data_IF_380010439073
#
_entry.id   IF_380010439073
#
_cell.length_a   1.000
_cell.length_b   1.000
_cell.length_c   1.000
_cell.angle_alpha   90.00
_cell.angle_beta   90.00
_cell.angle_gamma   90.00
#
_symmetry.space_group_name_H-M   'P 1'
#
loop_
_entity.id
_entity.type
_entity.pdbx_description
1 polymer ?
#
# COMPACT_ATOMS: atom_id res chain seq x y z
N UNK A 1 10.38 11.12 2.84
CA UNK A 1 9.75 10.36 3.36
C UNK A 1 8.70 9.46 2.63
N UNK A 2 8.54 8.27 2.88
CA UNK A 2 7.58 7.62 2.07
C UNK A 2 6.29 7.05 2.66
N UNK A 3 5.28 7.28 2.24
CA UNK A 3 3.78 6.17 2.28
C UNK A 3 4.12 4.99 1.79
N UNK A 4 3.13 3.78 2.94
CA UNK A 4 3.49 2.63 2.39
C UNK A 4 2.19 2.21 3.19
N UNK A 5 1.01 1.47 2.21
CA UNK A 5 -0.39 0.92 2.32
C UNK A 5 -0.22 -0.81 1.84
N UNK A 6 -0.09 -1.66 3.05
CA UNK A 6 0.05 -2.98 2.64
C UNK A 6 1.09 -3.39 3.17
N UNK A 7 1.84 -3.01 3.99
CA UNK A 7 2.97 -2.94 4.67
C UNK A 7 3.56 -4.08 5.60
N UNK A 8 2.24 -4.74 6.20
CA UNK A 8 2.41 -6.11 6.78
C UNK A 8 2.19 -6.84 6.01
N UNK A 9 1.97 -7.28 4.50
CA UNK A 9 2.17 -8.52 3.45
C UNK A 9 3.35 -8.35 3.35
N UNK A 10 4.36 -9.48 2.58
CA UNK A 10 5.60 -10.34 2.20
C UNK A 10 6.41 -9.47 1.43
N UNK A 11 5.71 -8.55 0.63
CA UNK A 11 6.37 -7.43 0.02
C UNK A 11 5.87 -6.45 0.51
N UNK A 12 5.34 -5.81 1.10
CA UNK A 12 5.31 -4.65 2.16
C UNK A 12 6.28 -4.74 3.04
N UNK A 13 6.52 -5.65 3.67
CA UNK A 13 7.25 -5.84 5.30
C UNK A 13 9.06 -5.48 4.65
N UNK A 14 9.26 -5.90 3.13
CA UNK A 14 10.57 -6.42 2.82
C UNK A 14 11.00 -4.73 2.24
N UNK A 15 9.62 -4.13 1.61
CA UNK A 15 10.09 -2.46 1.22
C UNK A 15 10.31 -1.86 2.60
N UNK A 16 9.05 -1.97 3.32
CA UNK A 16 9.68 -1.07 5.14
C UNK A 16 11.14 -1.33 5.27
N UNK A 17 11.68 -2.38 5.26
CA UNK A 17 12.42 -2.80 5.93
C UNK A 17 13.80 -1.82 5.16
N UNK A 18 14.10 -1.98 3.59
CA UNK A 18 14.65 -1.43 2.60
C UNK A 18 14.80 -0.06 2.81
N UNK A 19 13.25 0.72 3.08
CA UNK A 19 13.24 1.89 3.63
C UNK A 19 13.84 2.13 4.78
N UNK A 20 13.62 1.77 5.54
CA UNK A 20 13.91 2.10 6.67
C UNK A 20 15.84 1.67 7.15
N UNK A 21 16.39 0.92 5.88
CA UNK A 21 17.43 0.77 5.59
C UNK A 21 18.31 1.78 5.26
N UNK A 22 17.64 2.38 4.04
CA UNK A 22 17.84 3.70 3.23
C UNK A 22 18.58 5.14 3.62
N UNK A 23 19.33 5.26 3.72
CA UNK A 23 19.82 6.84 4.36
C UNK A 23 19.04 7.83 2.92
N UNK A 24 18.70 7.58 2.40
CA UNK A 24 18.09 8.20 1.23
C UNK A 24 16.56 8.52 1.57
N UNK A 25 15.84 7.65 2.55
CA UNK A 25 14.63 7.78 3.05
C UNK A 25 14.54 8.11 4.84
N UNK A 26 14.49 9.19 4.82
CA UNK A 26 14.05 9.93 6.31
C UNK A 26 12.92 9.59 6.91
N UNK A 27 11.90 8.83 6.70
CA UNK A 27 10.88 8.88 7.28
C UNK A 27 9.71 7.87 6.28
N UNK A 28 9.30 6.80 7.17
CA UNK A 28 8.01 6.23 6.49
C UNK A 28 6.74 5.89 7.44
N UNK A 29 5.62 6.30 6.50
CA UNK A 29 4.35 6.36 7.22
C UNK A 29 3.86 4.90 6.87
N UNK A 30 3.50 3.80 7.76
CA UNK A 30 3.17 2.66 7.26
C UNK A 30 1.43 2.84 7.53
N UNK A 31 0.40 2.81 6.71
CA UNK A 31 -1.05 2.66 6.84
C UNK A 31 -1.46 1.25 7.41
N UNK A 32 -2.25 1.15 8.21
CA UNK A 32 -2.10 -0.49 8.52
C UNK A 32 -3.44 -0.90 9.01
N UNK A 33 -4.49 -1.56 8.16
CA UNK A 33 -5.72 -1.83 8.88
C UNK A 33 -6.18 -2.36 10.39
N UNK A 34 -4.90 -2.57 11.13
CA UNK A 34 -4.70 -3.31 12.57
C UNK A 34 -3.72 -3.09 12.96
N UNK A 35 -3.87 -2.85 14.34
CA UNK A 35 -2.63 -2.71 15.26
C UNK A 35 -1.71 -3.91 14.96
N UNK A 36 -0.42 -3.77 15.04
CA UNK A 36 0.91 -4.31 14.87
C UNK A 36 1.79 -4.41 15.54
N UNK A 37 2.65 -5.86 15.63
CA UNK A 37 3.96 -5.67 16.00
C UNK A 37 5.33 -6.25 15.50
N UNK A 38 4.52 -6.58 14.59
CA UNK A 38 5.76 -6.78 13.46
C UNK A 38 6.84 -5.89 13.27
N UNK A 39 6.49 -4.54 13.34
CA UNK A 39 7.94 -4.21 12.84
C UNK A 39 8.83 -3.48 14.37
N UNK A 40 8.59 -4.15 15.53
CA UNK A 40 8.45 -3.81 16.97
C UNK A 40 10.48 -3.91 16.57
N UNK A 41 11.22 -4.48 16.40
CA UNK A 41 12.99 -5.07 16.07
C UNK A 41 12.93 -4.80 14.87
N UNK A 42 12.67 -4.12 13.98
CA UNK A 42 13.13 -3.94 12.57
C UNK A 42 14.51 -2.80 12.81
N UNK A 43 15.40 -2.82 12.21
CA UNK A 43 16.46 -2.02 12.46
C UNK A 43 15.82 -0.55 11.27
N UNK A 44 16.36 0.78 12.17
CA UNK A 44 15.81 1.97 11.81
C UNK A 44 13.85 2.02 12.34
N UNK A 45 13.36 1.37 12.68
CA UNK A 45 12.41 1.86 13.60
C UNK A 45 11.91 3.25 13.66
N UNK A 46 13.09 4.07 14.60
CA UNK A 46 12.89 5.23 14.65
C UNK A 46 12.23 5.98 13.49
N UNK A 47 12.62 6.04 12.42
CA UNK A 47 12.26 6.22 10.94
C UNK A 47 10.49 6.02 10.89
N UNK A 48 10.06 5.26 11.34
CA UNK A 48 8.83 3.81 10.88
C UNK A 48 7.80 5.19 12.21
N UNK A 49 6.74 5.58 11.07
CA UNK A 49 5.30 5.42 11.61
C UNK A 49 4.51 4.70 11.62
N UNK A 50 3.57 3.87 12.36
CA UNK A 50 2.46 3.26 11.98
C UNK A 50 0.92 3.66 12.50
N UNK A 51 0.31 3.54 11.68
CA UNK A 51 -1.31 4.40 11.57
C UNK A 51 -2.23 3.15 11.28
N UNK A 52 -2.42 3.24 12.23
CA UNK A 52 -3.83 2.13 12.06
C UNK A 52 -5.43 3.31 11.91
N UNK A 53 -6.08 2.99 10.19
CA UNK A 53 -6.81 3.11 9.93
C UNK A 53 -8.19 2.75 9.33
N UNK A 54 -9.44 2.92 9.32
CA UNK A 54 -10.00 2.48 8.96
C UNK A 54 -10.07 2.99 6.96
N UNK A 55 -9.93 1.62 6.47
CA UNK A 55 -9.70 1.54 5.37
C UNK A 55 -11.08 1.90 4.42
N UNK A 56 -12.52 1.89 5.15
CA UNK A 56 -13.51 2.99 4.50
C UNK A 56 -12.80 4.33 4.58
N UNK A 57 -12.01 5.27 5.82
CA UNK A 57 -11.40 6.14 5.12
C UNK A 57 -9.96 6.58 4.13
N UNK A 58 -9.83 5.48 3.44
CA UNK A 58 -8.30 5.73 2.96
C UNK A 58 -7.94 6.89 2.00
N UNK A 59 -8.83 7.24 1.44
CA UNK A 59 -8.27 8.35 0.46
C UNK A 59 -8.20 9.45 1.26
N UNK A 60 -9.09 9.99 2.08
CA UNK A 60 -9.12 10.95 3.48
C UNK A 60 -7.76 10.57 4.20
N UNK A 61 -7.56 9.69 4.81
CA UNK A 61 -5.72 9.09 5.66
C UNK A 61 -5.09 9.68 5.02
N UNK A 62 -5.09 9.26 3.69
CA UNK A 62 -3.90 9.13 2.96
C UNK A 62 -3.53 10.54 2.69
N UNK A 63 -4.28 11.25 2.15
CA UNK A 63 -4.37 12.82 1.87
C UNK A 63 -3.63 13.42 3.14
N UNK A 64 -4.18 12.58 4.51
CA UNK A 64 -4.02 13.75 5.85
C UNK A 64 -2.73 13.05 6.14
N UNK A 65 -2.23 12.50 6.15
CA UNK A 65 -0.85 11.29 6.86
C UNK A 65 -0.03 11.72 5.51
N UNK A 66 0.52 11.45 4.79
CA UNK A 66 0.51 11.39 2.92
C UNK A 66 1.92 12.95 2.82
N UNK A 67 0.95 14.30 3.72
CA UNK A 67 1.65 15.59 3.86
C UNK A 67 3.30 15.37 3.66
N UNK A 68 3.82 16.15 2.69
CA UNK A 68 5.31 16.59 2.83
C UNK A 68 5.80 15.12 2.39
N UNK A 69 5.38 14.16 1.90
CA UNK A 69 5.67 12.76 1.69
C UNK A 69 6.25 12.94 0.50
N UNK A 70 7.50 12.06 -0.21
CA UNK A 70 7.79 12.35 -1.21
C UNK A 70 7.48 11.26 -2.51
N UNK A 71 6.81 9.78 -1.88
CA UNK A 71 6.53 8.66 -3.08
C UNK A 71 5.84 8.02 -1.88
N UNK A 72 4.76 7.11 -2.53
CA UNK A 72 3.22 6.32 -2.46
C UNK A 72 3.75 4.64 -2.69
N UNK A 73 3.98 4.26 -1.58
CA UNK A 73 3.88 2.57 -2.18
C UNK A 73 2.74 2.34 -1.62
N UNK A 74 1.82 1.50 -2.65
CA UNK A 74 0.77 0.06 -2.34
C UNK A 74 1.32 -1.41 -2.94
N UNK A 75 1.58 -1.61 -1.95
CA UNK A 75 1.71 -2.77 -2.09
C UNK A 75 0.49 -4.10 -1.10
N UNK A 76 -0.67 -3.39 -1.11
CA UNK A 76 -2.04 -4.15 -1.01
C UNK A 76 -2.13 -5.41 -2.14
N UNK A 77 -2.93 -5.97 -1.87
CA UNK A 77 -3.52 -6.97 -2.75
C UNK A 77 -3.57 -8.81 -2.18
N UNK A 78 -4.57 -9.13 -3.17
CA UNK A 78 -5.23 -10.50 -2.40
C UNK A 78 -4.38 -11.59 -3.17
N UNK A 79 -3.20 -11.84 -2.78
CA UNK A 79 -2.62 -13.07 -3.58
C UNK A 79 -2.93 -14.89 -3.65
N UNK A 80 -4.77 -14.74 -2.93
CA UNK A 80 -5.25 -15.84 -3.03
C UNK A 80 -6.62 -15.71 -3.18
N UNK A 81 -7.18 -14.87 -4.39
CA UNK A 81 -8.42 -14.31 -4.77
C UNK A 81 -9.10 -15.65 -4.70
N UNK A 82 -8.96 -16.89 -4.71
CA UNK A 82 -9.97 -17.93 -4.46
C UNK A 82 -10.48 -18.14 -3.74
N UNK A 83 -9.77 -17.67 -2.19
CA UNK A 83 -9.97 -17.51 -1.32
C UNK A 83 -11.33 -16.80 -0.52
N UNK A 84 -11.42 -15.51 -1.26
CA UNK A 84 -12.50 -14.70 -1.08
C UNK A 84 -13.25 -14.28 -2.02
N UNK A 85 -14.69 -14.09 -1.27
CA UNK A 85 -15.63 -13.20 -2.10
C UNK A 85 -14.83 -12.49 -3.51
N UNK A 86 -15.44 -12.85 -4.98
CA UNK A 86 -14.76 -12.23 -6.34
C UNK A 86 -15.19 -10.01 -5.58
N UNK A 87 -16.18 -9.70 -4.83
CA UNK A 87 -16.24 -8.03 -4.17
C UNK A 87 -15.51 -7.94 -3.56
N UNK A 88 -14.61 -8.65 -2.49
CA UNK A 88 -13.40 -8.26 -1.63
C UNK A 88 -12.42 -8.28 -2.33
N UNK A 89 -11.64 -8.70 -3.06
CA UNK A 89 -10.83 -9.27 -4.30
C UNK A 89 -10.89 -7.69 -5.15
N UNK A 90 -11.91 -7.37 -5.40
CA UNK A 90 -12.18 -5.74 -6.40
C UNK A 90 -11.58 -4.57 -5.58
N UNK A 91 -12.45 -4.71 -4.39
CA UNK A 91 -12.55 -3.40 -3.04
C UNK A 91 -11.10 -3.18 -2.65
N UNK A 92 -10.38 -4.70 -2.43
CA UNK A 92 -8.70 -3.95 -1.72
C UNK A 92 -7.54 -4.22 -3.34
N UNK A 93 -8.02 -5.00 -4.22
CA UNK A 93 -7.25 -4.81 -5.48
C UNK A 93 -7.45 -3.38 -6.45
N UNK A 94 -8.42 -3.05 -6.06
CA UNK A 94 -8.70 -1.63 -7.21
C UNK A 94 -9.00 -0.56 -6.55
N UNK A 95 -10.61 -0.95 -5.58
CA UNK A 95 -11.09 0.38 -5.13
C UNK A 95 -10.13 1.26 -4.02
N UNK A 96 -9.29 -0.12 -3.25
CA UNK A 96 -8.84 0.71 -2.26
C UNK A 96 -7.37 1.23 -2.85
N UNK A 97 -6.68 0.37 -3.65
CA UNK A 97 -5.47 0.67 -4.28
C UNK A 97 -5.65 2.22 -4.97
N UNK A 98 -6.72 2.22 -5.82
CA UNK A 98 -7.21 3.56 -6.40
C UNK A 98 -7.37 4.99 -5.07
N UNK A 99 -7.97 4.76 -4.07
CA UNK A 99 -8.43 5.15 -3.08
C UNK A 99 -6.72 6.18 -2.40
N UNK A 100 -6.22 4.95 -2.19
CA UNK A 100 -4.94 5.41 -1.49
C UNK A 100 -3.58 6.27 -2.95
N UNK A 101 -4.27 6.15 -3.80
CA UNK A 101 -3.23 6.76 -4.84
C UNK A 101 -4.17 8.18 -5.02
N UNK A 102 -5.51 8.37 -5.01
CA UNK A 102 -5.61 9.52 -4.91
C UNK A 102 -5.62 10.31 -3.87
N UNK A 103 -5.57 9.70 -2.27
CA UNK A 103 -5.64 10.36 -1.33
C UNK A 103 -3.58 10.64 -1.01
N UNK A 104 -2.76 9.98 -1.62
CA UNK A 104 -1.04 10.35 -2.17
C UNK A 104 -1.58 11.72 -3.32
N UNK A 105 -2.33 11.72 -4.06
CA UNK A 105 -2.01 12.97 -4.96
C UNK A 105 -2.19 14.00 -4.22
N UNK A 106 -3.32 14.09 -3.63
CA UNK A 106 -4.09 15.10 -3.15
C UNK A 106 -3.45 15.24 -1.80
N UNK A 107 -2.32 15.00 -1.32
CA UNK A 107 -1.40 15.18 -0.40
C UNK A 107 0.23 16.18 -1.34
N UNK A 108 -0.02 16.06 -2.23
CA UNK A 108 0.64 16.44 -3.13
C UNK A 108 2.05 15.21 -3.65
N UNK A 109 2.16 13.82 -3.42
CA UNK A 109 2.92 13.38 -3.42
C UNK A 109 3.31 12.85 -5.43
N UNK A 110 4.35 13.04 -5.51
CA UNK A 110 4.57 13.26 -7.00
C UNK A 110 5.12 11.50 -7.26
N UNK A 111 5.26 10.47 -6.51
CA UNK A 111 5.74 9.31 -7.28
C UNK A 111 4.94 8.15 -6.34
N UNK A 112 4.39 8.15 -7.47
CA UNK A 112 2.90 6.30 -7.00
C UNK A 112 3.80 5.10 -7.46
N UNK A 113 4.08 4.25 -6.63
CA UNK A 113 4.18 3.21 -7.08
C UNK A 113 3.22 1.87 -6.50
N UNK A 114 2.82 0.85 -7.45
CA UNK A 114 1.84 -0.01 -7.31
C UNK A 114 2.06 -1.30 -7.50
N UNK A 115 1.79 -1.93 -6.75
CA UNK A 115 2.30 -3.40 -7.22
C UNK A 115 1.28 -4.24 -7.71
N UNK A 116 1.00 -4.53 -9.56
CA UNK A 116 -0.11 -5.29 -9.45
C UNK A 116 0.91 -6.65 -9.97
N UNK A 117 1.03 -7.63 -10.97
CA UNK A 117 1.05 -8.63 -11.40
C UNK A 117 1.49 -8.38 -12.50
N UNK A 118 2.49 -9.76 -13.23
CA UNK A 118 2.85 -10.48 -13.91
C UNK A 118 1.63 -11.03 -14.86
N UNK A 119 1.68 -10.36 -15.85
CA UNK A 119 0.09 -10.53 -16.87
C UNK A 119 -1.09 -9.90 -16.32
N UNK A 120 -1.10 -8.65 -15.87
CA UNK A 120 -1.81 -7.58 -15.90
C UNK A 120 -2.17 -7.62 -16.98
N UNK A 121 -3.74 -7.39 -17.42
CA UNK A 121 -4.19 -7.14 -18.66
C UNK A 121 -6.08 -7.28 -18.12
N UNK A 122 -6.58 -5.99 -17.98
CA UNK A 122 -7.79 -5.66 -18.00
C UNK A 122 -9.03 -6.19 -19.16
N UNK A 123 -8.27 -7.13 -19.84
CA UNK A 123 -8.81 -7.72 -21.09
C UNK A 123 -8.53 -9.20 -20.97
N UNK A 124 -7.78 -10.00 -20.06
CA UNK A 124 -7.79 -10.90 -19.79
C UNK A 124 -8.53 -11.84 -19.32
N UNK A 125 -8.62 -13.26 -19.55
CA UNK A 125 -10.08 -14.00 -19.40
C UNK A 125 -9.78 -14.62 -17.88
N UNK A 126 -8.25 -14.93 -17.64
CA UNK A 126 -7.82 -15.08 -16.09
C UNK A 126 -8.37 -14.08 -14.86
N UNK A 127 -9.32 -13.83 -14.13
CA UNK A 127 -9.72 -13.14 -13.30
C UNK A 127 -8.78 -12.71 -12.21
N UNK A 128 -8.06 -13.07 -12.07
CA UNK A 128 -6.32 -12.52 -11.04
C UNK A 128 -5.70 -11.47 -12.07
N UNK A 129 -5.52 -11.74 -13.28
CA UNK A 129 -4.68 -10.92 -14.10
C UNK A 129 -5.74 -9.59 -14.52
N UNK A 130 -6.86 -9.97 -14.82
CA UNK A 130 -7.78 -8.68 -15.20
C UNK A 130 -8.00 -7.84 -14.18
N UNK A 131 -8.73 -7.97 -13.13
CA UNK A 131 -8.64 -7.36 -12.00
C UNK A 131 -7.38 -6.47 -11.34
N UNK A 132 -5.64 -7.12 -11.60
CA UNK A 132 -4.56 -6.81 -11.41
C UNK A 132 -4.05 -5.57 -12.65
N UNK A 133 -4.76 -5.87 -14.06
CA UNK A 133 -4.72 -4.82 -15.08
C UNK A 133 -5.80 -3.68 -15.10
N UNK A 134 -6.51 -3.93 -14.08
CA UNK A 134 -7.94 -2.56 -13.86
C UNK A 134 -7.48 -1.26 -13.20
N UNK A 135 -6.60 -2.15 -11.65
CA UNK A 135 -6.20 -1.56 -10.95
C UNK A 135 -4.70 -0.85 -11.30
#
# INVERSE_FOLDING_TARGET
MAVVVGATGAVGSALVGELLASPRCTGVTALVRRATTMFAKTPGREKLRVEVIDFVDLERRTAELAAGHDAAFCTMGIGQPRKVPPQEFWRVDVEYAGAFARGARAAGVHHLSLLSACGADERSHVRYSRVKGVA
#
